data_IF_872508949709
#
_entry.id   IF_872508949709
#
_cell.length_a   1.000
_cell.length_b   1.000
_cell.length_c   1.000
_cell.angle_alpha   90.00
_cell.angle_beta   90.00
_cell.angle_gamma   90.00
#
_symmetry.space_group_name_H-M   'P 1'
#
loop_
_entity.id
_entity.type
_entity.pdbx_description
1 polymer ?
#
# COMPACT_ATOMS: atom_id res chain seq x y z
N UNK A 1 -2.44 6.75 -9.32
CA UNK A 1 -1.90 6.07 -9.72
C UNK A 1 -1.74 4.84 -8.81
N UNK A 2 -2.00 4.63 -7.80
CA UNK A 2 -1.91 3.14 -6.84
C UNK A 2 -3.40 2.11 -7.45
N UNK A 3 -4.44 2.57 -7.48
CA UNK A 3 -5.35 1.66 -8.08
C UNK A 3 -5.45 1.32 -9.34
N UNK A 4 -4.72 1.90 -10.48
CA UNK A 4 -4.34 1.28 -11.67
C UNK A 4 -3.31 0.36 -11.85
N UNK A 5 -2.38 0.77 -11.02
CA UNK A 5 -1.11 -0.05 -10.69
C UNK A 5 -1.36 -1.72 -10.34
N UNK A 6 -2.61 -1.33 -9.90
CA UNK A 6 -2.83 -2.72 -8.76
C UNK A 6 -3.57 -3.47 -9.50
N UNK A 7 -4.59 -3.23 -10.51
CA UNK A 7 -5.21 -3.49 -11.17
C UNK A 7 -4.10 -4.73 -12.16
N UNK A 8 -3.78 -3.87 -12.39
CA UNK A 8 -2.46 -4.84 -14.02
C UNK A 8 -1.52 -5.57 -13.09
N UNK A 9 -1.32 -5.36 -11.76
CA UNK A 9 -0.29 -6.08 -10.97
C UNK A 9 -1.37 -7.62 -10.65
N UNK A 10 -2.50 -7.45 -9.86
CA UNK A 10 -3.16 -8.32 -9.51
C UNK A 10 -3.49 -9.22 -10.83
N UNK A 11 -3.86 -8.85 -12.04
CA UNK A 11 -3.98 -9.28 -13.43
C UNK A 11 -2.76 -10.24 -14.34
N UNK A 12 -1.49 -9.33 -13.80
CA UNK A 12 -0.36 -10.08 -13.90
C UNK A 12 0.32 -11.25 -12.74
N UNK A 13 -0.23 -11.32 -11.70
CA UNK A 13 -0.22 -12.04 -10.52
C UNK A 13 -1.53 -13.48 -10.81
N UNK A 14 -2.02 -13.16 -11.84
CA UNK A 14 -3.62 -14.15 -12.02
C UNK A 14 -4.27 -13.66 -10.41
N UNK A 15 -4.52 -13.08 -9.39
CA UNK A 15 -5.42 -13.01 -8.77
C UNK A 15 -6.43 -12.14 -8.83
N UNK A 16 -6.51 -11.76 -10.30
CA UNK A 16 -7.76 -10.97 -11.18
C UNK A 16 -7.72 -11.75 -12.59
N UNK A 17 -8.79 -12.06 -13.17
CA UNK A 17 -8.60 -12.32 -14.59
C UNK A 17 -9.52 -11.03 -15.05
N UNK A 18 -9.08 -10.47 -16.52
CA UNK A 18 -9.62 -9.74 -16.91
C UNK A 18 -11.20 -9.49 -17.38
N UNK A 19 -12.08 -10.49 -17.27
CA UNK A 19 -13.07 -10.85 -17.54
C UNK A 19 -14.15 -10.56 -16.27
N UNK A 20 -13.27 -10.96 -15.18
CA UNK A 20 -13.82 -10.28 -14.02
C UNK A 20 -14.23 -9.17 -13.48
N UNK A 21 -13.47 -8.11 -14.27
CA UNK A 21 -13.76 -6.56 -14.10
C UNK A 21 -14.67 -6.26 -14.62
N UNK A 22 -15.78 -5.59 -13.23
CA UNK A 22 -16.93 -5.15 -14.25
C UNK A 22 -17.05 -4.05 -15.19
N UNK A 23 -18.18 -4.46 -16.11
CA UNK A 23 -17.97 -3.39 -17.29
C UNK A 23 -18.13 -2.03 -17.12
N UNK A 24 -19.03 -1.65 -16.20
CA UNK A 24 -19.25 -0.46 -15.84
C UNK A 24 -17.78 0.33 -15.20
N UNK A 25 -16.95 -0.54 -14.99
CA UNK A 25 -15.48 0.22 -14.86
C UNK A 25 -15.00 0.65 -16.12
N UNK A 26 -14.94 -0.49 -17.05
CA UNK A 26 -14.38 -0.53 -17.94
C UNK A 26 -14.53 0.12 -19.16
N UNK A 27 -15.44 -0.08 -19.19
CA UNK A 27 -16.48 1.49 -20.14
C UNK A 27 -16.15 2.75 -19.59
N UNK A 28 -16.11 3.27 -18.47
CA UNK A 28 -15.81 4.59 -18.33
C UNK A 28 -14.22 5.05 -18.33
N UNK A 29 -13.39 3.75 -17.45
CA UNK A 29 -12.06 3.99 -17.43
C UNK A 29 -10.91 3.58 -18.99
N UNK A 30 -11.79 2.41 -19.42
CA UNK A 30 -11.18 1.91 -20.28
C UNK A 30 -10.18 0.70 -20.17
N UNK A 31 -10.22 -0.26 -20.85
CA UNK A 31 -9.26 -1.61 -20.45
C UNK A 31 -8.10 -1.65 -20.22
N UNK A 32 -7.10 -0.99 -21.06
CA UNK A 32 -5.97 -1.16 -21.10
C UNK A 32 -5.59 -0.25 -20.20
N UNK A 33 -4.21 -0.18 -19.09
CA UNK A 33 -3.91 0.39 -18.20
C UNK A 33 -3.49 2.05 -18.64
N UNK A 34 -2.95 2.21 -19.96
CA UNK A 34 -3.07 3.47 -20.57
C UNK A 34 -4.17 4.53 -20.95
N UNK A 35 -4.77 3.86 -21.46
CA UNK A 35 -6.31 4.43 -21.31
C UNK A 35 -6.95 4.89 -19.60
N UNK A 36 -6.95 3.83 -19.10
CA UNK A 36 -7.44 4.20 -17.18
C UNK A 36 -6.36 5.42 -17.38
N UNK A 37 -5.28 5.74 -17.33
CA UNK A 37 -4.53 6.62 -16.72
C UNK A 37 -4.75 8.08 -17.57
N UNK A 38 -4.56 7.72 -18.97
CA UNK A 38 -5.04 8.80 -19.89
C UNK A 38 -6.21 9.30 -19.28
N UNK A 39 -8.00 8.74 -19.20
CA UNK A 39 -8.51 9.18 -19.37
C UNK A 39 -8.85 9.74 -17.54
N UNK A 40 -8.58 9.21 -16.67
CA UNK A 40 -8.10 9.85 -15.62
C UNK A 40 -7.39 11.30 -14.99
N UNK A 41 -6.07 10.93 -16.25
CA UNK A 41 -5.60 12.62 -15.77
C UNK A 41 -6.33 13.73 -16.81
N UNK A 42 -7.00 13.13 -17.85
CA UNK A 42 -7.98 14.31 -18.54
C UNK A 42 -8.93 14.88 -17.71
N UNK A 43 -9.77 13.80 -17.42
CA UNK A 43 -10.97 14.08 -16.30
C UNK A 43 -10.25 15.45 -15.34
N UNK A 44 -9.60 15.03 -14.97
CA UNK A 44 -8.52 16.53 -13.66
C UNK A 44 -8.57 17.24 -14.20
N UNK A 45 -7.86 17.06 -15.07
CA UNK A 45 -7.69 18.24 -15.93
C UNK A 45 -9.01 19.10 -16.37
N UNK A 46 -9.19 18.37 -17.07
CA UNK A 46 -10.73 19.16 -17.91
C UNK A 46 -11.90 19.87 -16.46
N UNK A 47 -11.47 18.93 -15.36
CA UNK A 47 -12.64 19.49 -14.26
C UNK A 47 -12.19 20.04 -13.35
N UNK A 48 -10.64 20.17 -13.22
CA UNK A 48 -10.31 21.40 -12.48
C UNK A 48 -10.46 22.76 -13.47
N UNK A 49 -9.87 22.80 -14.84
CA UNK A 49 -9.85 24.04 -15.60
C UNK A 49 -11.64 24.38 -15.70
N UNK A 50 -12.55 23.60 -15.62
CA UNK A 50 -14.26 24.22 -15.68
C UNK A 50 -14.33 24.71 -14.31
N UNK A 51 -13.64 24.49 -13.35
CA UNK A 51 -13.81 24.67 -12.12
C UNK A 51 -12.79 26.05 -11.57
N UNK A 52 -12.20 26.76 -13.04
CA UNK A 52 -11.67 27.79 -12.47
C UNK A 52 -9.94 27.99 -11.91
N UNK A 53 -9.84 26.44 -11.90
CA UNK A 53 -8.33 26.51 -10.71
C UNK A 53 -8.93 26.03 -9.09
N UNK A 54 -9.95 26.74 -8.78
CA UNK A 54 -10.08 26.86 -7.15
C UNK A 54 -9.90 25.57 -6.35
N UNK A 55 -10.03 24.34 -6.90
CA UNK A 55 -9.54 23.27 -6.77
C UNK A 55 -9.17 21.80 -7.65
N UNK A 56 -8.64 21.00 -7.17
CA UNK A 56 -8.13 19.81 -7.90
C UNK A 56 -9.42 18.82 -8.08
N UNK A 57 -10.15 18.53 -8.95
CA UNK A 57 -11.26 18.26 -9.40
C UNK A 57 -11.96 16.90 -10.08
N UNK A 58 -12.30 16.62 -10.08
CA UNK A 58 -12.78 15.28 -10.83
C UNK A 58 -14.68 15.50 -11.17
N UNK A 59 -14.83 14.88 -12.42
CA UNK A 59 -16.13 14.62 -12.43
C UNK A 59 -16.86 13.46 -11.70
N UNK A 60 -17.96 13.48 -11.67
CA UNK A 60 -18.42 12.66 -10.75
C UNK A 60 -18.84 11.44 -11.01
N UNK A 61 -18.92 11.17 -12.94
CA UNK A 61 -18.97 10.46 -13.54
C UNK A 61 -17.54 9.16 -13.34
N UNK A 62 -16.07 9.98 -13.75
CA UNK A 62 -14.97 9.32 -13.56
C UNK A 62 -14.93 9.13 -11.86
N UNK A 63 -14.90 10.16 -11.19
CA UNK A 63 -14.63 9.62 -9.70
C UNK A 63 -15.67 8.33 -9.30
N UNK A 64 -16.87 8.31 -9.29
CA UNK A 64 -17.60 7.27 -9.18
C UNK A 64 -17.05 5.97 -9.77
N UNK A 65 -16.68 5.46 -11.14
CA UNK A 65 -16.11 4.79 -11.51
C UNK A 65 -14.40 4.32 -11.04
N UNK A 66 -13.93 5.47 -10.46
CA UNK A 66 -12.68 5.23 -9.46
C UNK A 66 -12.92 4.24 -8.60
N UNK A 67 -14.17 4.91 -7.69
CA UNK A 67 -14.23 4.34 -6.24
C UNK A 67 -14.32 2.81 -6.65
N UNK A 68 -15.55 2.78 -7.46
CA UNK A 68 -16.00 1.25 -7.96
C UNK A 68 -14.93 0.06 -8.29
N UNK A 69 -13.67 1.18 -8.59
CA UNK A 69 -12.59 0.32 -9.24
C UNK A 69 -11.53 -0.31 -7.51
N UNK A 70 -11.65 0.89 -7.25
CA UNK A 70 -10.69 0.43 -5.96
C UNK A 70 -11.65 -0.35 -4.90
N UNK A 71 -12.97 -0.33 -4.88
CA UNK A 71 -13.91 -1.40 -4.14
C UNK A 71 -13.58 -2.84 -4.52
N UNK A 72 -13.70 -3.04 -5.85
CA UNK A 72 -13.12 -4.61 -6.44
C UNK A 72 -12.20 -4.85 -6.21
N UNK A 73 -11.07 -4.24 -6.38
CA UNK A 73 -9.55 -4.77 -6.07
C UNK A 73 -9.72 -4.93 -4.21
N UNK A 74 -10.18 -4.14 -3.61
CA UNK A 74 -10.67 -4.33 -2.21
C UNK A 74 -11.03 -6.05 -2.27
N UNK A 75 -12.30 -5.93 -2.24
CA UNK A 75 -12.59 -7.53 -2.52
C UNK A 75 -11.87 -8.49 -3.45
N UNK A 76 -11.57 -8.34 -4.18
CA UNK A 76 -10.62 -9.40 -4.40
C UNK A 76 -8.83 -9.36 -4.44
N UNK A 77 -8.16 -8.76 -4.00
CA UNK A 77 -6.88 -8.53 -4.11
C UNK A 77 -6.76 -8.54 -2.43
N UNK A 78 -7.22 -7.57 -1.96
CA UNK A 78 -6.97 -7.32 -1.08
C UNK A 78 -7.15 -7.97 0.77
N UNK A 79 -8.64 -8.34 0.70
CA UNK A 79 -9.18 -9.15 1.18
C UNK A 79 -8.94 -10.88 0.82
N UNK A 80 -8.33 -11.35 -0.11
CA UNK A 80 -8.04 -12.67 -0.51
C UNK A 80 -7.33 -12.81 0.53
N UNK A 81 -7.79 -14.69 1.23
CA UNK A 81 -7.34 -15.40 2.17
C UNK A 81 -5.65 -15.05 2.92
N UNK A 82 -4.91 -15.03 1.80
CA UNK A 82 -3.85 -15.57 1.30
C UNK A 82 -2.88 -14.03 1.75
N UNK A 83 -3.26 -12.74 1.18
CA UNK A 83 -3.00 -11.66 1.48
C UNK A 83 -3.19 -11.60 3.37
N UNK A 84 -4.43 -12.29 3.65
CA UNK A 84 -4.84 -11.90 5.17
C UNK A 84 -3.69 -12.63 5.99
N UNK A 85 -3.15 -13.59 5.74
CA UNK A 85 -2.60 -14.31 6.42
C UNK A 85 -1.44 -13.83 6.43
N UNK A 86 -0.11 -13.19 5.31
CA UNK A 86 0.63 -12.31 4.93
C UNK A 86 0.78 -11.17 5.82
N UNK A 87 -0.34 -10.49 5.65
CA UNK A 87 -0.30 -9.35 6.89
C UNK A 87 -0.73 -9.56 8.24
N UNK A 88 -1.39 -10.51 8.84
CA UNK A 88 -1.22 -11.14 10.12
C UNK A 88 0.97 -11.33 10.67
N UNK A 89 1.16 -12.06 9.46
CA UNK A 89 2.66 -12.48 9.72
C UNK A 89 3.10 -11.22 10.11
N UNK A 90 3.61 -10.48 8.81
CA UNK A 90 3.97 -8.93 9.52
C UNK A 90 3.06 -8.24 10.30
N UNK A 91 2.07 -8.04 10.59
CA UNK A 91 1.76 -7.41 11.51
C UNK A 91 2.47 -7.72 13.15
N UNK A 92 2.76 -9.43 13.19
CA UNK A 92 3.77 -9.81 13.97
C UNK A 92 5.18 -9.59 14.13
N UNK A 93 5.56 -9.63 13.24
CA UNK A 93 6.83 -9.02 12.91
C UNK A 93 7.32 -7.81 13.76
N UNK A 94 6.41 -6.99 13.12
CA UNK A 94 6.54 -5.77 13.50
C UNK A 94 6.26 -5.48 15.13
N UNK A 95 5.27 -5.76 15.74
CA UNK A 95 4.77 -5.48 16.73
C UNK A 95 5.83 -6.12 18.15
N UNK A 96 6.57 -7.60 17.37
CA UNK A 96 7.49 -8.16 18.29
C UNK A 96 8.57 -7.22 17.86
N UNK A 97 9.30 -6.63 16.87
CA UNK A 97 9.93 -5.93 16.92
C UNK A 97 9.96 -4.67 17.34
N UNK A 98 8.82 -3.64 17.30
CA UNK A 98 8.83 -2.52 18.25
C UNK A 98 8.56 -3.11 19.89
N UNK A 99 8.44 -4.28 20.41
CA UNK A 99 8.28 -4.52 21.58
C UNK A 99 9.74 -4.71 21.95
N UNK A 100 10.53 -5.33 21.44
CA UNK A 100 11.89 -5.52 21.73
C UNK A 100 12.66 -4.14 21.52
N UNK A 101 12.97 -3.39 21.24
CA UNK A 101 13.78 -2.36 20.64
C UNK A 101 12.48 -1.36 22.10
N UNK A 102 11.53 -1.29 22.00
CA UNK A 102 11.06 -0.71 23.67
C UNK A 102 12.12 -1.49 24.91
N UNK A 103 11.83 -2.30 24.47
CA UNK A 103 12.94 -2.79 25.94
C UNK A 103 14.21 -2.66 26.09
N UNK A 104 14.94 -2.79 25.02
CA UNK A 104 16.44 -2.82 24.40
C UNK A 104 16.71 -1.53 23.22
N UNK A 105 16.51 -0.19 24.09
CA UNK A 105 16.67 0.81 22.59
C UNK A 105 18.05 0.87 22.42
N UNK A 106 18.51 0.48 23.62
CA UNK A 106 20.26 -0.04 22.79
C UNK A 106 21.74 0.43 22.15
N UNK A 107 22.13 0.15 21.54
CA UNK A 107 22.36 1.04 20.14
C UNK A 107 21.98 1.12 19.06
N UNK A 108 20.44 0.20 18.75
CA UNK A 108 19.44 0.58 18.15
C UNK A 108 18.59 2.00 17.62
N UNK A 109 18.30 2.61 18.94
CA UNK A 109 17.62 3.37 18.48
C UNK A 109 18.36 4.87 19.22
N UNK A 110 19.05 5.67 18.37
CA UNK A 110 20.02 6.79 18.71
C UNK A 110 18.89 7.67 19.40
N UNK A 111 19.56 8.41 20.19
CA UNK A 111 19.38 9.78 20.72
C UNK A 111 18.92 10.88 19.55
N UNK A 112 18.29 11.05 18.73
CA UNK A 112 18.51 12.30 17.74
C UNK A 112 16.52 11.61 17.29
N UNK A 113 15.72 12.63 16.44
CA UNK A 113 16.37 14.12 16.62
C UNK A 113 15.95 14.01 18.39
N UNK A 114 16.82 14.65 19.31
CA UNK A 114 16.67 15.19 20.73
C UNK A 114 14.92 15.91 21.28
N UNK A 115 14.78 14.92 21.94
CA UNK A 115 13.19 15.75 22.52
C UNK A 115 11.93 14.55 22.29
N UNK A 116 12.10 13.60 21.50
CA UNK A 116 11.37 12.66 20.93
C UNK A 116 10.99 11.51 22.31
N UNK A 117 9.96 10.63 22.40
CA UNK A 117 9.74 10.21 23.38
C UNK A 117 10.53 8.69 22.70
N UNK A 118 10.94 7.80 23.31
CA UNK A 118 11.40 6.36 22.81
C UNK A 118 10.41 5.63 22.14
N UNK A 119 9.42 5.48 22.26
CA UNK A 119 8.22 5.04 21.98
C UNK A 119 8.04 5.35 20.06
N UNK A 120 8.46 6.66 20.13
CA UNK A 120 8.47 7.86 18.77
C UNK A 120 9.45 7.13 17.92
N UNK A 121 10.46 7.46 18.58
CA UNK A 121 11.88 6.81 17.78
C UNK A 121 12.37 5.38 17.26
N UNK A 122 11.74 4.87 18.30
CA UNK A 122 11.28 3.25 17.53
C UNK A 122 10.68 3.11 16.60
N UNK A 123 9.46 3.98 16.91
CA UNK A 123 8.69 3.85 15.09
C UNK A 123 8.95 3.86 14.28
N UNK A 124 9.74 5.57 14.14
CA UNK A 124 10.03 6.14 13.28
C UNK A 124 11.73 5.18 12.83
N UNK A 125 12.37 4.30 13.43
CA UNK A 125 13.51 3.41 13.01
C UNK A 125 12.79 2.38 12.41
N UNK A 126 11.65 1.60 12.80
CA UNK A 126 10.82 0.53 12.35
C UNK A 126 10.56 0.85 10.83
N UNK A 127 9.85 2.35 10.71
CA UNK A 127 9.18 2.77 9.30
C UNK A 127 10.25 3.23 8.68
N UNK A 128 11.36 3.41 9.11
CA UNK A 128 12.71 3.58 8.11
C UNK A 128 13.45 2.61 7.73
N UNK A 129 12.44 1.09 7.97
CA UNK A 129 13.17 -0.21 7.72
C UNK A 129 12.78 -0.69 6.34
N UNK A 130 13.36 -1.45 5.50
CA UNK A 130 13.33 -2.22 4.55
C UNK A 130 12.58 -3.59 4.42
N UNK A 131 11.52 -4.09 3.76
CA UNK A 131 11.42 -5.45 4.12
C UNK A 131 12.21 -6.40 4.30
N UNK A 132 13.33 -6.11 3.61
CA UNK A 132 14.54 -7.15 3.80
C UNK A 132 14.93 -7.18 4.71
N UNK A 133 15.19 -5.60 5.50
CA UNK A 133 16.38 -5.42 6.67
C UNK A 133 15.18 -5.92 7.52
N UNK A 134 14.13 -5.91 7.98
CA UNK A 134 13.11 -6.10 8.61
C UNK A 134 12.68 -7.49 9.45
N UNK A 135 13.14 -8.29 8.02
CA UNK A 135 13.01 -9.87 8.46
C UNK A 135 14.54 -9.79 8.45
N UNK A 136 16.05 -9.69 8.50
CA UNK A 136 16.64 -10.13 8.81
C UNK A 136 17.45 -9.90 10.43
N UNK A 137 16.87 -8.77 10.73
CA UNK A 137 16.73 -8.45 11.84
C UNK A 137 16.07 -9.12 13.06
N UNK A 138 14.78 -9.77 12.13
CA UNK A 138 13.87 -10.26 13.20
C UNK A 138 14.34 -11.62 13.24
N UNK A 139 15.02 -12.28 12.17
CA UNK A 139 15.51 -13.56 12.10
C UNK A 139 16.55 -13.76 13.36
N UNK A 140 17.58 -12.71 13.12
CA UNK A 140 19.17 -12.47 14.58
C UNK A 140 18.51 -12.04 15.57
N UNK A 141 17.40 -11.91 16.24
CA UNK A 141 16.83 -11.30 17.37
C UNK A 141 15.98 -12.71 17.87
N UNK A 142 15.00 -13.51 16.85
CA UNK A 142 13.73 -14.07 17.52
C UNK A 142 14.44 -15.33 17.27
N UNK A 143 15.08 -15.85 16.25
CA UNK A 143 15.24 -16.92 15.97
C UNK A 143 16.69 -17.60 16.37
N UNK A 144 16.99 -18.45 17.15
CA UNK A 144 18.13 -19.45 17.50
C UNK A 144 19.09 -19.67 16.04
N UNK A 145 19.96 -19.13 15.74
CA UNK A 145 20.90 -19.12 15.06
C UNK A 145 21.44 -20.37 14.76
N UNK A 146 20.84 -20.54 13.56
CA UNK A 146 21.60 -21.89 12.80
C UNK A 146 22.30 -22.24 12.30
N UNK A 147 23.22 -23.01 13.20
CA UNK A 147 24.86 -23.07 12.91
C UNK A 147 24.44 -24.97 12.46
N UNK A 148 24.26 -24.69 10.79
CA UNK A 148 24.48 -25.71 10.01
C UNK A 148 25.89 -25.95 10.02
#
# INVERSE_FOLDING_TARGET
AYVNHDLDDALRAGLVKEDSVPSRITDILGKMHATRIDRLVMDVVETSLKNRLESIAMSQKIYQALIDLRDFLYERVYLNPTARVDLMKTGKIIRELYEYFLKNPGEWIKDYPKGDPVERRVADFIAGMTDRYAIDIYEKIFLPGTRF
#
